data_IF_357094043066
#
_entry.id   IF_357094043066
#
_cell.length_a   1.000
_cell.length_b   1.000
_cell.length_c   1.000
_cell.angle_alpha   90.00
_cell.angle_beta   90.00
_cell.angle_gamma   90.00
#
_symmetry.space_group_name_H-M   'P 1'
#
loop_
_entity.id
_entity.type
_entity.pdbx_description
1 polymer ?
#
# COMPACT_ATOMS: atom_id res chain seq x y z
N UNK A 1 8.69 -17.06 22.52
CA UNK A 1 9.19 -15.73 21.27
C UNK A 1 8.48 -16.01 20.32
N UNK A 2 7.91 -14.63 20.15
CA UNK A 2 6.87 -14.70 18.59
C UNK A 2 8.01 -15.29 17.76
N UNK A 3 7.45 -16.20 16.86
CA UNK A 3 7.78 -16.17 15.46
C UNK A 3 7.15 -16.44 14.11
N UNK A 4 8.00 -16.20 12.95
CA UNK A 4 6.96 -16.71 11.67
C UNK A 4 7.40 -17.40 10.69
N UNK A 5 7.04 -18.62 10.92
CA UNK A 5 7.83 -19.97 10.67
C UNK A 5 8.96 -20.29 11.36
N UNK A 6 9.77 -20.41 10.73
CA UNK A 6 11.71 -20.67 11.52
C UNK A 6 12.13 -19.44 12.03
N UNK A 7 11.82 -18.11 11.85
CA UNK A 7 12.45 -16.92 11.76
C UNK A 7 11.73 -16.27 13.50
N UNK A 8 12.22 -16.54 14.28
CA UNK A 8 12.21 -15.14 15.29
C UNK A 8 12.36 -13.67 15.39
N UNK A 9 11.13 -13.15 15.76
CA UNK A 9 10.65 -11.53 15.54
C UNK A 9 11.29 -11.12 17.20
N UNK A 10 10.55 -11.41 18.38
CA UNK A 10 10.80 -10.60 19.44
C UNK A 10 9.66 -11.02 20.22
N UNK A 11 10.17 -10.86 21.74
CA UNK A 11 9.23 -10.86 22.72
C UNK A 11 9.77 -10.93 23.95
N UNK A 12 9.09 -11.63 25.10
CA UNK A 12 9.52 -11.81 26.38
C UNK A 12 10.70 -12.98 26.49
N UNK A 13 10.62 -13.60 25.54
CA UNK A 13 11.74 -14.68 25.68
C UNK A 13 13.30 -14.14 24.67
N UNK A 14 13.89 -15.12 25.28
CA UNK A 14 15.82 -15.05 24.80
C UNK A 14 15.15 -16.18 23.28
N UNK A 15 16.13 -15.68 22.20
CA UNK A 15 16.20 -16.05 20.99
C UNK A 15 16.74 -17.85 21.20
N UNK A 16 16.44 -18.33 20.85
CA UNK A 16 16.91 -20.00 20.34
C UNK A 16 18.25 -20.13 20.84
N UNK A 17 18.75 -19.55 19.81
CA UNK A 17 20.52 -19.42 19.63
C UNK A 17 21.42 -18.71 20.58
N UNK A 18 20.97 -17.88 20.81
CA UNK A 18 21.73 -16.58 21.39
C UNK A 18 21.21 -16.08 22.88
N UNK A 19 19.86 -16.55 23.14
CA UNK A 19 18.95 -16.35 24.81
C UNK A 19 18.97 -14.91 24.86
N UNK A 20 19.25 -14.18 23.27
CA UNK A 20 19.21 -12.22 23.30
C UNK A 20 17.46 -12.17 23.34
N UNK A 21 16.82 -11.10 23.87
CA UNK A 21 15.44 -10.67 24.21
C UNK A 21 15.58 -9.62 22.94
N UNK A 22 14.76 -9.58 21.95
CA UNK A 22 14.59 -8.76 21.41
C UNK A 22 12.67 -7.89 21.56
N UNK A 23 12.98 -6.96 22.06
CA UNK A 23 12.38 -6.51 22.83
C UNK A 23 11.10 -5.50 21.55
N UNK A 24 11.41 -5.72 20.65
CA UNK A 24 10.77 -4.99 19.57
C UNK A 24 11.00 -5.81 17.82
N UNK A 25 10.32 -5.84 17.17
CA UNK A 25 10.51 -6.71 15.73
C UNK A 25 9.40 -6.54 15.03
N UNK A 26 9.89 -6.82 13.51
CA UNK A 26 8.81 -6.46 12.24
C UNK A 26 8.92 -7.99 11.45
N UNK A 27 8.31 -8.56 10.70
CA UNK A 27 8.53 -9.02 9.57
C UNK A 27 7.89 -8.66 8.11
N UNK A 28 8.06 -8.45 7.19
CA UNK A 28 7.82 -8.34 6.02
C UNK A 28 7.77 -9.36 5.22
N UNK A 29 7.64 -9.42 4.00
CA UNK A 29 7.33 -10.29 3.26
C UNK A 29 8.07 -9.89 1.79
N UNK A 30 8.77 -11.11 1.14
CA UNK A 30 9.56 -10.51 -0.17
C UNK A 30 8.61 -10.97 -0.96
N UNK A 31 9.33 -10.47 -2.13
CA UNK A 31 8.74 -11.23 -3.53
C UNK A 31 8.86 -12.53 -3.99
N UNK A 32 9.75 -13.29 -3.83
CA UNK A 32 10.28 -14.60 -3.82
C UNK A 32 11.19 -14.49 -2.47
N UNK A 33 11.33 -16.10 -2.54
CA UNK A 33 12.32 -16.81 -1.24
C UNK A 33 13.72 -16.67 -1.38
N UNK A 34 14.02 -16.27 -0.71
CA UNK A 34 15.65 -15.95 -0.61
C UNK A 34 16.75 -17.11 -1.48
N UNK A 35 17.77 -16.89 -2.11
CA UNK A 35 18.57 -18.18 -2.07
C UNK A 35 19.53 -18.78 -1.08
N UNK A 36 19.98 -17.78 -0.40
CA UNK A 36 21.31 -17.65 0.94
C UNK A 36 20.42 -17.62 1.87
N UNK A 37 20.06 -18.15 3.02
CA UNK A 37 19.72 -17.75 4.85
C UNK A 37 20.86 -16.76 5.21
N UNK A 38 20.71 -15.51 5.80
CA UNK A 38 21.66 -14.69 6.20
C UNK A 38 21.16 -14.21 7.52
N UNK A 39 22.23 -13.60 8.24
CA UNK A 39 21.98 -12.82 9.19
C UNK A 39 22.96 -11.50 9.71
N UNK A 40 22.75 -10.21 9.78
CA UNK A 40 23.35 -9.14 9.93
C UNK A 40 23.01 -7.95 11.11
N UNK A 41 24.43 -8.27 11.63
CA UNK A 41 24.09 -6.99 12.84
C UNK A 41 25.08 -6.09 13.06
N UNK A 42 25.45 -5.70 11.79
CA UNK A 42 26.23 -4.76 11.12
C UNK A 42 25.97 -3.09 11.08
N UNK A 43 24.56 -3.21 10.04
CA UNK A 43 23.70 -2.32 9.53
C UNK A 43 23.16 -1.11 10.98
N UNK A 44 22.99 -1.46 12.12
CA UNK A 44 23.04 -0.80 13.01
C UNK A 44 23.23 -1.81 14.30
N UNK A 45 24.10 -0.79 15.39
CA UNK A 45 24.14 -1.58 16.65
C UNK A 45 23.04 -2.47 17.52
N UNK A 46 21.98 -1.78 17.19
CA UNK A 46 20.51 -2.18 18.01
C UNK A 46 19.67 -3.28 17.69
N UNK A 47 19.85 -3.62 15.91
CA UNK A 47 19.08 -4.07 14.99
C UNK A 47 19.67 -5.35 14.27
N UNK A 48 18.60 -6.61 14.72
CA UNK A 48 19.76 -7.61 13.68
C UNK A 48 18.39 -7.63 12.62
N UNK A 49 19.15 -8.03 11.60
CA UNK A 49 18.21 -8.29 10.02
C UNK A 49 18.65 -9.60 9.63
N UNK A 50 17.30 -11.00 9.55
CA UNK A 50 17.52 -11.94 9.07
C UNK A 50 16.20 -12.06 7.64
N UNK A 51 17.06 -13.00 7.01
CA UNK A 51 16.50 -14.00 6.04
C UNK A 51 16.26 -15.47 5.48
N UNK A 52 15.54 -16.50 5.68
CA UNK A 52 15.83 -17.56 4.94
C UNK A 52 15.48 -17.86 3.75
N UNK A 53 16.14 -19.04 3.50
CA UNK A 53 16.28 -19.62 2.02
C UNK A 53 15.14 -20.52 1.50
N UNK A 54 14.13 -21.27 3.03
CA UNK A 54 13.11 -21.59 3.06
C UNK A 54 11.91 -21.04 3.19
N UNK A 55 12.10 -19.57 2.97
CA UNK A 55 11.13 -18.63 3.67
C UNK A 55 10.77 -17.44 3.10
N UNK A 56 9.93 -16.79 2.61
CA UNK A 56 9.88 -15.27 1.82
C UNK A 56 9.68 -13.68 2.60
N UNK A 57 10.43 -14.47 3.97
CA UNK A 57 10.59 -13.39 5.04
C UNK A 57 11.63 -12.86 5.10
N UNK A 58 11.52 -11.33 5.67
CA UNK A 58 12.72 -10.52 6.11
C UNK A 58 12.39 -9.92 7.16
N UNK A 59 13.00 -9.88 8.33
CA UNK A 59 12.63 -9.98 9.79
C UNK A 59 14.22 -8.78 10.22
N UNK A 60 13.26 -7.76 10.56
CA UNK A 60 14.54 -7.09 11.42
C UNK A 60 13.57 -6.62 13.26
N UNK A 61 14.81 -7.11 13.68
CA UNK A 61 14.64 -7.46 15.27
C UNK A 61 15.80 -6.53 16.23
N UNK A 62 15.19 -5.77 17.26
CA UNK A 62 15.95 -5.04 18.14
C UNK A 62 15.42 -5.28 19.76
N UNK A 63 17.02 -4.95 20.08
CA UNK A 63 16.95 -4.90 21.86
C UNK A 63 16.40 -4.11 22.44
N UNK A 64 16.43 -2.75 21.31
CA UNK A 64 15.60 -1.52 22.25
C UNK A 64 13.91 -1.59 22.29
N UNK A 65 12.98 -1.01 22.87
CA UNK A 65 12.16 -1.18 22.89
C UNK A 65 11.30 0.51 22.56
N UNK A 66 11.01 0.14 20.92
CA UNK A 66 10.58 1.14 20.31
C UNK A 66 9.08 1.42 20.52
N UNK A 67 8.57 2.61 19.92
CA UNK A 67 7.00 2.59 20.09
C UNK A 67 6.42 1.95 18.70
N UNK A 68 5.34 1.32 18.12
CA UNK A 68 4.62 0.77 16.88
C UNK A 68 5.36 1.72 16.13
N UNK A 69 4.94 2.89 15.73
CA UNK A 69 5.73 3.17 14.53
C UNK A 69 7.53 3.58 14.31
N UNK A 70 7.71 3.76 15.27
CA UNK A 70 9.40 3.84 15.49
C UNK A 70 9.75 2.56 14.78
N UNK A 71 9.28 1.11 15.12
CA UNK A 71 9.73 -0.13 14.71
C UNK A 71 8.88 -0.41 13.31
N UNK A 72 7.65 -0.23 12.52
CA UNK A 72 8.02 0.00 11.41
C UNK A 72 9.14 0.55 10.57
N UNK A 73 9.11 1.92 10.72
CA UNK A 73 9.94 3.02 10.37
C UNK A 73 11.38 2.44 9.88
N UNK A 74 11.90 2.20 11.81
CA UNK A 74 13.58 1.69 11.12
C UNK A 74 13.76 0.60 11.21
N UNK A 75 12.87 -0.22 11.31
CA UNK A 75 12.77 -1.71 10.67
C UNK A 75 12.78 -1.69 9.45
N UNK A 76 11.95 -1.19 8.81
CA UNK A 76 11.68 -1.37 7.68
C UNK A 76 13.16 -0.42 6.65
N UNK A 77 14.12 0.14 7.08
CA UNK A 77 15.33 1.11 6.90
C UNK A 77 16.24 0.30 7.34
N UNK A 78 16.14 -0.21 7.73
CA UNK A 78 17.14 -1.60 8.29
C UNK A 78 17.08 -2.91 7.10
N UNK A 79 16.12 -2.77 6.83
CA UNK A 79 15.79 -4.52 6.09
C UNK A 79 16.22 -3.58 4.52
N UNK A 80 15.73 -2.58 3.82
CA UNK A 80 16.01 -1.92 2.93
C UNK A 80 17.55 -1.96 2.61
N UNK A 81 18.39 -1.17 3.66
CA UNK A 81 19.90 -1.65 3.62
C UNK A 81 20.05 -2.77 3.71
N UNK A 82 19.97 -3.58 4.10
CA UNK A 82 20.43 -5.44 4.36
C UNK A 82 19.97 -5.80 3.04
N UNK A 83 19.35 -5.40 2.09
CA UNK A 83 18.78 -5.66 0.67
C UNK A 83 19.14 -5.31 -0.43
N UNK A 84 19.79 -3.72 -0.01
CA UNK A 84 21.04 -3.40 -1.06
C UNK A 84 21.90 -4.15 -0.98
N UNK A 85 22.84 -3.74 0.38
CA UNK A 85 23.75 -4.67 0.74
C UNK A 85 23.90 -6.47 -0.19
N UNK A 86 22.88 -6.96 0.10
CA UNK A 86 22.37 -8.75 -0.42
C UNK A 86 22.43 -8.27 -2.28
N UNK A 87 21.73 -6.85 -2.66
CA UNK A 87 22.09 -6.98 -4.11
C UNK A 87 23.27 -6.41 -4.47
N UNK A 88 24.37 -6.53 -3.91
CA UNK A 88 25.75 -5.61 -4.35
C UNK A 88 26.59 -6.85 -4.17
N UNK A 89 26.11 -7.16 -2.67
CA UNK A 89 27.68 -8.53 -2.44
C UNK A 89 27.37 -9.66 -3.00
N UNK A 90 25.89 -10.54 -2.71
CA UNK A 90 25.40 -11.38 -3.32
C UNK A 90 24.41 -11.69 -4.59
N UNK A 91 24.48 -10.07 -5.33
CA UNK A 91 23.84 -10.26 -6.68
C UNK A 91 22.21 -10.59 -6.60
N UNK A 92 22.03 -10.59 -5.39
CA UNK A 92 20.31 -11.07 -5.00
C UNK A 92 19.75 -9.98 -4.94
N UNK A 93 18.67 -9.49 -5.47
CA UNK A 93 17.70 -8.74 -5.81
C UNK A 93 16.08 -8.65 -5.22
N UNK A 94 15.95 -8.39 -4.08
CA UNK A 94 14.57 -8.61 -3.31
C UNK A 94 13.70 -7.61 -3.24
N UNK A 95 12.46 -7.51 -3.61
CA UNK A 95 11.33 -6.62 -3.00
C UNK A 95 10.44 -6.74 -2.02
N UNK A 96 10.10 -5.72 -0.62
CA UNK A 96 9.22 -6.21 0.37
C UNK A 96 7.90 -5.63 -0.39
N UNK A 97 7.19 -6.65 -0.28
CA UNK A 97 5.69 -6.49 -1.02
C UNK A 97 4.50 -5.57 0.11
N UNK A 98 3.75 -5.22 -0.55
CA UNK A 98 2.90 -4.55 0.58
C UNK A 98 3.07 -3.60 1.80
N UNK A 99 4.56 -3.14 2.15
CA UNK A 99 5.22 -2.97 3.38
C UNK A 99 3.76 -1.89 4.43
N UNK A 100 3.36 -1.06 3.94
CA UNK A 100 2.61 -0.43 4.56
C UNK A 100 0.97 -1.46 5.65
N UNK A 101 0.79 -2.74 4.43
CA UNK A 101 -0.69 -2.88 4.62
C UNK A 101 -0.02 -4.66 5.21
N UNK A 102 0.98 -5.34 4.82
CA UNK A 102 1.01 -6.24 5.01
C UNK A 102 2.54 -6.99 5.80
N UNK A 103 2.69 -7.07 6.93
CA UNK A 103 3.56 -7.33 7.93
C UNK A 103 3.48 -7.69 9.41
N UNK A 104 3.89 -8.71 10.29
CA UNK A 104 3.68 -8.82 11.50
C UNK A 104 4.93 -8.04 12.26
N UNK A 105 4.37 -7.63 13.44
CA UNK A 105 5.07 -7.14 14.32
C UNK A 105 5.00 -7.48 15.77
N UNK A 106 6.13 -6.99 16.78
CA UNK A 106 5.90 -7.79 17.97
C UNK A 106 6.83 -6.19 18.47
N UNK A 107 5.80 -6.16 19.79
CA UNK A 107 6.12 -4.66 20.53
C UNK A 107 5.70 -4.72 21.68
N UNK A 108 6.20 -3.95 22.56
CA UNK A 108 5.53 -3.88 24.19
C UNK A 108 4.96 -2.62 24.28
N UNK A 109 3.79 -3.05 24.69
CA UNK A 109 2.46 -2.00 25.21
C UNK A 109 2.72 -1.95 26.59
N UNK A 110 3.01 -1.28 27.60
CA UNK A 110 3.14 -1.50 28.92
C UNK A 110 3.64 -2.33 30.09
N UNK A 111 4.20 -2.74 29.21
CA UNK A 111 4.99 -3.83 30.06
C UNK A 111 4.56 -5.42 29.19
N UNK A 112 3.42 -5.53 28.27
CA UNK A 112 3.03 -6.35 27.90
C UNK A 112 3.50 -6.76 26.60
N UNK A 113 4.28 -7.76 26.02
CA UNK A 113 4.45 -7.50 24.70
C UNK A 113 3.08 -8.40 23.85
N UNK A 114 3.09 -7.92 22.48
CA UNK A 114 1.73 -8.29 21.76
C UNK A 114 2.75 -8.56 20.45
N UNK A 115 2.28 -9.86 19.45
CA UNK A 115 2.29 -10.05 18.54
C UNK A 115 0.84 -9.49 17.89
N UNK A 116 0.70 -8.63 16.66
CA UNK A 116 0.00 -7.95 15.45
C UNK A 116 0.33 -8.57 14.14
N UNK A 117 -0.19 -8.89 13.51
CA UNK A 117 -0.78 -9.59 12.19
C UNK A 117 -1.60 -8.77 11.50
N UNK A 118 -0.78 -8.00 10.56
CA UNK A 118 -1.38 -7.02 9.58
C UNK A 118 -1.28 -7.38 8.24
N UNK A 119 -2.94 -7.56 7.71
CA UNK A 119 -3.05 -7.86 6.23
C UNK A 119 -3.93 -7.08 5.47
N UNK A 120 -3.98 -6.61 4.27
CA UNK A 120 -4.88 -6.39 3.61
C UNK A 120 -6.13 -7.13 2.71
N UNK A 121 -6.99 -6.98 2.02
CA UNK A 121 -7.98 -7.08 1.06
C UNK A 121 -8.23 -6.40 0.26
N UNK A 122 -8.50 -6.06 -1.27
CA UNK A 122 -8.65 -5.07 -2.34
C UNK A 122 -9.93 -5.42 -2.40
N UNK A 123 -10.91 -4.39 -2.38
CA UNK A 123 -12.45 -4.71 -2.81
C UNK A 123 -12.31 -3.51 -3.83
N UNK A 124 -12.22 -4.64 -4.95
CA UNK A 124 -12.68 -3.79 -6.38
C UNK A 124 -13.96 -3.55 -6.47
N UNK A 125 -14.62 -2.13 -7.08
CA UNK A 125 -15.32 -2.15 -7.43
C UNK A 125 -15.73 -0.84 -9.11
N UNK A 126 -16.11 -1.19 -9.95
CA UNK A 126 -16.60 -0.37 -10.52
C UNK A 126 -18.30 -0.36 -11.51
N UNK A 127 -18.57 0.68 -11.87
CA UNK A 127 -19.85 1.35 -12.40
C UNK A 127 -19.34 1.65 -13.83
N UNK A 128 -20.58 1.02 -14.76
CA UNK A 128 -20.89 1.75 -16.13
C UNK A 128 -21.87 1.97 -16.53
N UNK A 129 -22.24 3.18 -16.82
CA UNK A 129 -23.38 3.64 -17.45
C UNK A 129 -23.36 4.06 -18.62
N UNK A 130 -24.56 3.56 -19.35
CA UNK A 130 -24.46 3.72 -20.68
C UNK A 130 -26.12 4.60 -20.85
N UNK A 131 -26.02 5.71 -21.81
CA UNK A 131 -26.98 6.78 -22.22
C UNK A 131 -27.46 6.30 -23.35
N UNK A 132 -28.55 6.38 -23.58
CA UNK A 132 -29.72 5.92 -24.89
C UNK A 132 -30.46 7.13 -25.26
N UNK A 133 -29.87 7.99 -26.03
CA UNK A 133 -31.04 8.82 -26.51
C UNK A 133 -32.16 8.45 -27.21
N UNK A 134 -33.61 8.65 -27.21
CA UNK A 134 -34.57 8.33 -27.53
C UNK A 134 -35.40 9.56 -28.13
N UNK A 135 -35.40 9.57 -29.78
CA UNK A 135 -35.92 10.57 -30.53
C UNK A 135 -37.93 10.51 -30.17
N UNK A 136 -38.63 11.43 -30.58
CA UNK A 136 -39.79 11.36 -30.30
C UNK A 136 -40.78 10.42 -30.37
N UNK A 137 -40.40 9.68 -31.27
CA UNK A 137 -41.10 8.35 -32.27
C UNK A 137 -40.40 7.30 -31.19
N UNK A 138 -39.73 7.18 -29.87
CA UNK A 138 -39.46 6.50 -29.11
C UNK A 138 -38.52 5.73 -29.76
N UNK A 139 -37.91 6.13 -30.91
CA UNK A 139 -36.26 5.40 -31.51
C UNK A 139 -35.25 5.82 -31.02
N UNK A 140 -33.79 4.88 -30.62
CA UNK A 140 -32.67 5.40 -30.37
C UNK A 140 -31.97 6.10 -31.51
N UNK A 141 -31.41 7.45 -31.19
CA UNK A 141 -30.80 8.19 -31.71
C UNK A 141 -29.41 7.59 -32.21
N UNK A 142 -29.08 7.53 -32.68
CA UNK A 142 -27.25 7.36 -33.11
C UNK A 142 -27.07 8.60 -32.80
N UNK A 143 -26.03 8.26 -31.37
CA UNK A 143 -24.58 9.33 -31.07
C UNK A 143 -23.81 9.91 -32.58
N UNK A 144 -23.60 10.84 -32.15
CA UNK A 144 -22.01 11.13 -33.21
C UNK A 144 -21.08 10.58 -32.68
N UNK A 145 -20.37 9.22 -33.82
CA UNK A 145 -18.93 8.94 -33.22
C UNK A 145 -17.75 9.41 -32.82
N UNK A 146 -17.79 9.15 -31.69
CA UNK A 146 -16.09 10.30 -31.06
C UNK A 146 -15.43 10.12 -32.10
N UNK A 147 -14.69 11.40 -32.34
CA UNK A 147 -13.39 11.05 -33.04
C UNK A 147 -11.83 10.29 -32.12
N UNK A 148 -11.82 9.21 -32.72
CA UNK A 148 -10.56 8.18 -31.61
C UNK A 148 -9.30 9.22 -31.93
N UNK A 149 -8.52 9.82 -30.42
CA UNK A 149 -7.77 10.45 -30.26
C UNK A 149 -6.28 10.24 -31.04
N UNK A 150 -5.88 10.73 -31.71
CA UNK A 150 -4.16 10.55 -32.65
C UNK A 150 -3.36 10.63 -31.07
N UNK A 151 -2.50 9.69 -31.37
CA UNK A 151 -1.62 9.09 -30.36
C UNK A 151 -0.31 10.12 -30.49
N UNK A 152 -0.60 10.29 -29.11
CA UNK A 152 0.58 11.07 -28.84
C UNK A 152 2.07 10.36 -27.60
N UNK A 153 2.85 10.74 -27.47
CA UNK A 153 3.85 10.28 -26.47
C UNK A 153 3.51 10.20 -24.76
N UNK A 154 2.87 11.23 -24.63
CA UNK A 154 2.05 11.46 -23.26
C UNK A 154 1.04 9.92 -23.26
N UNK A 155 0.52 9.37 -23.91
CA UNK A 155 -0.57 8.84 -23.50
C UNK A 155 0.77 6.79 -23.22
N UNK A 156 1.50 6.81 -23.74
CA UNK A 156 2.47 5.73 -23.36
C UNK A 156 2.62 6.21 -21.69
N UNK A 157 3.36 6.88 -21.74
CA UNK A 157 3.87 7.70 -19.74
C UNK A 157 2.34 7.75 -19.08
N UNK A 158 1.80 7.89 -19.71
CA UNK A 158 -0.08 7.83 -19.13
C UNK A 158 -0.32 6.57 -18.52
N UNK A 159 -0.17 5.74 -19.47
CA UNK A 159 -0.52 3.81 -18.99
C UNK A 159 0.42 3.38 -18.40
N UNK A 160 1.96 3.82 -18.40
CA UNK A 160 2.83 3.10 -17.51
C UNK A 160 2.72 4.05 -16.02
N UNK A 161 2.32 5.01 -16.09
CA UNK A 161 2.20 5.73 -14.83
C UNK A 161 0.86 4.59 -13.87
N UNK A 162 -0.55 4.41 -14.59
CA UNK A 162 -1.47 3.35 -14.25
C UNK A 162 -1.39 2.24 -14.25
N UNK A 163 0.23 1.83 -14.60
CA UNK A 163 0.04 -0.26 -14.42
C UNK A 163 1.61 -0.32 -13.25
N UNK A 164 2.11 1.00 -13.30
CA UNK A 164 3.24 0.65 -12.35
C UNK A 164 2.88 0.00 -10.86
N UNK A 165 3.74 -0.80 -10.30
CA UNK A 165 3.70 -0.85 -8.89
C UNK A 165 4.35 -0.26 -7.93
N UNK A 166 5.43 0.61 -8.51
CA UNK A 166 5.78 1.77 -7.47
C UNK A 166 5.23 2.73 -7.87
N UNK A 167 4.81 3.62 -6.84
CA UNK A 167 4.98 5.19 -6.88
C UNK A 167 5.80 5.64 -7.07
N UNK A 168 6.80 5.61 -6.90
CA UNK A 168 8.24 6.37 -7.14
C UNK A 168 8.11 6.66 -8.85
N UNK A 169 8.33 5.16 -9.71
CA UNK A 169 8.40 4.90 -10.49
C UNK A 169 7.04 5.48 -11.68
N UNK A 170 6.21 5.25 -10.63
CA UNK A 170 4.27 5.64 -11.26
C UNK A 170 4.16 7.07 -11.03
N UNK A 171 4.88 8.18 -10.11
CA UNK A 171 5.12 9.45 -10.53
C UNK A 171 5.73 9.97 -11.59
N UNK A 172 7.22 9.35 -11.49
CA UNK A 172 8.02 9.41 -12.78
C UNK A 172 6.81 9.56 -14.05
N UNK A 173 6.88 8.19 -14.60
CA UNK A 173 6.04 8.35 -15.63
C UNK A 173 5.06 9.48 -15.77
N UNK A 174 3.68 9.76 -14.58
CA UNK A 174 2.80 10.28 -14.61
C UNK A 174 3.73 11.90 -14.91
N UNK A 175 4.57 12.32 -14.33
CA UNK A 175 5.45 13.88 -14.45
C UNK A 175 5.74 14.07 -16.14
N UNK A 176 6.76 12.78 -16.76
CA UNK A 176 6.61 12.43 -18.15
C UNK A 176 5.92 12.92 -19.30
N UNK A 177 4.36 12.11 -18.53
CA UNK A 177 3.09 12.23 -19.36
C UNK A 177 2.81 13.71 -19.28
N UNK A 178 3.05 14.42 -18.56
CA UNK A 178 2.29 16.05 -17.96
C UNK A 178 3.20 16.56 -18.75
N UNK A 179 4.68 16.37 -18.99
CA UNK A 179 5.62 17.17 -19.57
C UNK A 179 5.03 17.31 -21.22
N UNK A 180 4.92 15.75 -21.84
CA UNK A 180 5.28 15.48 -23.11
C UNK A 180 3.72 16.12 -23.64
N UNK A 181 2.75 16.26 -22.85
CA UNK A 181 0.94 16.82 -23.18
C UNK A 181 0.95 18.21 -23.24
N UNK A 182 2.15 18.69 -22.48
CA UNK A 182 2.24 20.29 -22.28
C UNK A 182 3.07 20.41 -24.11
N UNK A 183 4.39 19.57 -23.81
CA UNK A 183 5.00 20.12 -25.14
C UNK A 183 4.22 19.86 -26.24
N UNK A 184 3.54 19.15 -26.68
CA UNK A 184 2.47 18.72 -27.58
C UNK A 184 1.02 20.11 -27.83
N UNK A 185 1.35 20.49 -27.01
CA UNK A 185 0.49 22.00 -27.27
C UNK A 185 1.03 23.35 -27.10
N UNK A 186 1.85 22.96 -26.31
CA UNK A 186 3.37 24.42 -26.09
C UNK A 186 4.81 24.03 -26.69
N UNK A 187 5.10 23.69 -28.02
CA UNK A 187 6.34 23.10 -28.10
C UNK A 187 7.79 23.87 -28.01
N UNK A 188 8.64 22.92 -27.00
CA UNK A 188 9.29 23.32 -26.18
C UNK A 188 10.70 24.64 -27.40
N UNK A 189 10.64 25.74 -26.89
CA UNK A 189 11.80 26.44 -27.54
C UNK A 189 13.12 26.60 -26.35
N UNK A 190 13.99 26.85 -27.02
CA UNK A 190 15.44 26.33 -26.07
C UNK A 190 15.15 27.41 -25.07
N UNK A 191 14.84 27.96 -24.02
CA UNK A 191 14.77 29.17 -23.59
C UNK A 191 15.31 28.45 -21.89
N UNK A 192 14.95 27.65 -21.82
CA UNK A 192 15.54 26.34 -20.73
C UNK A 192 13.95 25.56 -19.92
N UNK A 193 14.20 24.39 -19.65
CA UNK A 193 13.10 23.53 -19.17
C UNK A 193 12.51 24.40 -18.39
N UNK A 194 12.71 24.93 -17.19
CA UNK A 194 11.36 25.22 -16.82
C UNK A 194 10.84 26.95 -16.94
N UNK A 195 11.83 27.72 -17.69
CA UNK A 195 11.09 28.98 -18.11
C UNK A 195 9.76 28.40 -19.22
N UNK A 196 10.30 27.59 -19.74
CA UNK A 196 9.11 26.84 -20.82
C UNK A 196 8.49 26.25 -19.78
N UNK A 197 8.22 25.36 -19.09
CA UNK A 197 7.39 25.25 -17.97
C UNK A 197 6.29 25.70 -17.52
N UNK A 198 7.04 26.90 -16.92
CA UNK A 198 6.30 27.75 -16.29
C UNK A 198 5.58 28.63 -17.34
N UNK A 199 6.24 29.25 -18.25
CA UNK A 199 5.26 30.03 -19.78
C UNK A 199 4.15 29.46 -19.99
N UNK A 200 4.46 28.12 -20.23
CA UNK A 200 3.24 26.60 -21.00
C UNK A 200 1.88 26.85 -19.65
N UNK A 201 2.60 26.45 -18.44
CA UNK A 201 1.45 26.46 -17.65
C UNK A 201 0.98 27.87 -17.41
N UNK A 202 1.35 28.63 -17.57
CA UNK A 202 0.21 30.18 -17.10
C UNK A 202 -0.54 30.35 -18.43
N UNK A 203 -0.14 29.88 -19.34
CA UNK A 203 -1.26 29.41 -21.09
C UNK A 203 -1.90 28.75 -20.69
N UNK A 204 -2.16 27.61 -20.21
CA UNK A 204 -2.71 26.51 -20.03
C UNK A 204 -3.67 27.21 -18.77
N UNK A 205 -3.31 28.01 -17.81
CA UNK A 205 -4.20 28.23 -17.07
C UNK A 205 -5.35 29.90 -17.17
N UNK A 206 -4.84 29.98 -17.97
CA UNK A 206 -5.59 31.05 -18.63
C UNK A 206 -6.48 30.80 -19.65
N UNK A 207 -6.59 29.50 -20.05
CA UNK A 207 -7.61 29.18 -21.18
C UNK A 207 -8.25 28.13 -19.91
N UNK A 208 -8.10 27.42 -19.36
CA UNK A 208 -8.26 26.28 -18.72
C UNK A 208 -7.88 26.24 -17.05
N UNK A 209 -8.65 26.97 -15.97
CA UNK A 209 -8.59 27.55 -14.68
C UNK A 209 -8.17 26.10 -13.98
N UNK A 210 -7.04 26.23 -12.87
CA UNK A 210 -6.90 24.91 -12.34
C UNK A 210 -6.62 24.99 -11.36
N UNK A 211 -7.22 25.78 -10.22
CA UNK A 211 -7.67 26.48 -9.06
C UNK A 211 -8.42 25.18 -8.60
N UNK A 212 -8.96 24.43 -8.69
CA UNK A 212 -10.00 23.41 -8.13
C UNK A 212 -8.74 21.85 -8.01
N UNK A 213 -7.92 22.14 -8.55
CA UNK A 213 -7.24 21.20 -8.86
C UNK A 213 -5.58 21.02 -7.78
N UNK A 214 -5.72 21.96 -7.24
CA UNK A 214 -4.29 22.04 -6.27
C UNK A 214 -5.00 22.27 -4.59
N UNK A 215 -4.49 22.08 -3.55
CA UNK A 215 -4.55 22.31 -2.13
C UNK A 215 -4.97 23.87 -1.99
N UNK A 216 -6.68 24.00 -1.07
CA UNK A 216 -7.28 24.77 -1.09
C UNK A 216 -6.24 25.97 -0.76
N UNK A 217 -5.75 25.33 0.57
CA UNK A 217 -4.56 26.06 1.61
C UNK A 217 -3.46 26.89 0.71
N UNK A 218 -2.74 26.40 -0.62
CA UNK A 218 -1.75 27.11 -1.01
C UNK A 218 -2.17 28.16 -1.74
N UNK A 219 -0.94 29.47 -0.94
CA UNK A 219 -1.42 30.68 -1.35
C UNK A 219 -0.76 31.64 -2.69
N UNK A 220 0.31 30.97 -3.35
CA UNK A 220 0.30 31.33 -4.34
C UNK A 220 0.00 30.77 -5.54
N UNK A 221 -1.35 30.05 -5.77
CA UNK A 221 -1.77 29.81 -6.78
C UNK A 221 -1.05 28.12 -7.79
N UNK A 222 -2.17 27.99 -8.77
CA UNK A 222 -1.90 26.33 -9.23
C UNK A 222 -0.53 26.68 -9.86
N UNK A 223 0.06 27.81 -10.43
CA UNK A 223 1.12 27.72 -11.53
C UNK A 223 2.44 27.41 -10.66
N UNK A 224 2.48 28.38 -9.73
CA UNK A 224 3.30 27.74 -8.31
C UNK A 224 3.58 26.58 -7.75
N UNK A 225 2.37 26.39 -7.74
CA UNK A 225 2.17 24.56 -6.88
C UNK A 225 2.86 24.16 -7.59
N UNK A 226 2.31 23.97 -9.21
CA UNK A 226 3.11 22.52 -9.89
C UNK A 226 4.77 23.05 -10.04
N UNK A 227 4.80 24.00 -9.81
CA UNK A 227 6.51 24.38 -10.17
C UNK A 227 7.14 24.14 -8.62
N UNK A 228 7.14 24.59 -7.67
CA UNK A 228 7.66 24.23 -6.17
C UNK A 228 7.52 23.00 -5.91
N UNK A 229 5.68 22.44 -5.96
CA UNK A 229 5.48 21.07 -5.13
C UNK A 229 5.97 19.73 -6.33
N UNK A 230 5.72 19.83 -7.54
CA UNK A 230 5.71 18.87 -8.61
C UNK A 230 7.05 18.73 -8.94
N UNK A 231 7.25 20.21 -9.44
CA UNK A 231 8.66 19.85 -10.44
C UNK A 231 10.41 20.24 -9.62
N UNK A 232 9.87 21.07 -8.36
CA UNK A 232 11.21 21.45 -8.02
C UNK A 232 11.31 20.61 -6.71
N UNK A 233 10.54 20.47 -6.06
CA UNK A 233 10.50 19.11 -4.78
C UNK A 233 10.30 17.96 -4.99
N UNK A 234 9.39 17.29 -5.70
CA UNK A 234 9.66 16.06 -6.13
C UNK A 234 9.98 15.57 -7.15
N UNK A 235 9.95 15.95 -7.93
CA UNK A 235 10.55 15.47 -9.65
C UNK A 235 11.81 15.73 -9.43
N UNK A 236 12.30 17.02 -9.39
CA UNK A 236 13.88 17.02 -9.48
C UNK A 236 14.56 15.96 -7.85
N UNK A 237 13.24 15.98 -6.90
CA UNK A 237 13.85 15.07 -5.93
C UNK A 237 14.37 13.63 -6.26
N UNK A 238 13.28 13.47 -6.97
CA UNK A 238 13.47 12.05 -7.33
C UNK A 238 14.50 11.85 -8.88
N UNK A 239 14.38 12.94 -9.39
CA UNK A 239 15.64 12.28 -10.65
C UNK A 239 16.67 13.27 -9.95
N UNK A 240 17.60 13.39 -9.14
CA UNK A 240 18.87 14.03 -8.95
C UNK A 240 19.18 12.99 -7.58
N UNK A 241 20.81 12.78 -7.61
CA UNK A 241 21.04 11.86 -6.19
C UNK A 241 22.39 12.99 -6.00
N UNK A 242 22.09 13.97 -6.27
CA UNK A 242 23.35 15.05 -5.84
C UNK A 242 22.78 15.93 -4.89
N UNK A 243 22.36 16.61 -3.83
CA UNK A 243 22.46 17.34 -3.26
C UNK A 243 21.24 16.87 -2.12
N UNK A 244 20.90 18.02 -0.56
CA UNK A 244 20.38 17.92 0.77
C UNK A 244 19.14 17.29 0.44
N UNK A 245 18.29 17.57 -0.47
CA UNK A 245 16.66 17.30 -0.70
C UNK A 245 16.45 15.77 -1.54
N UNK A 246 17.12 15.25 -1.77
CA UNK A 246 16.94 13.72 -2.39
C UNK A 246 15.78 12.76 -1.80
N UNK A 247 14.83 12.66 -2.42
CA UNK A 247 14.28 11.42 -2.43
C UNK A 247 14.68 10.09 -2.77
N UNK A 248 15.06 9.00 -1.48
CA UNK A 248 15.29 8.13 -1.95
C UNK A 248 14.47 7.17 -1.91
N UNK A 249 14.07 6.35 -2.92
CA UNK A 249 12.88 5.65 -2.83
C UNK A 249 12.85 4.76 -2.12
N UNK A 250 11.94 4.13 -1.55
CA UNK A 250 11.95 2.78 -0.64
C UNK A 250 12.60 3.32 0.59
N UNK A 251 12.78 4.43 1.39
CA UNK A 251 13.27 4.71 2.49
C UNK A 251 12.00 5.03 3.66
N UNK A 252 10.75 4.36 3.24
CA UNK A 252 9.57 4.64 4.28
C UNK A 252 8.46 3.81 3.78
N UNK A 253 8.20 3.20 4.43
CA UNK A 253 6.84 1.66 4.36
C UNK A 253 5.59 2.49 3.43
N UNK A 254 5.07 3.35 3.96
CA UNK A 254 4.13 4.70 3.37
C UNK A 254 4.79 5.94 2.75
N UNK A 255 5.26 6.07 0.93
CA UNK A 255 5.53 7.46 0.38
C UNK A 255 4.53 8.41 0.23
N UNK A 256 3.70 8.75 1.60
CA UNK A 256 2.38 9.75 1.51
C UNK A 256 3.02 11.25 0.55
N UNK A 257 4.60 11.70 0.67
CA UNK A 257 4.24 12.73 -0.23
C UNK A 257 4.35 12.77 -1.37
N UNK A 258 4.87 11.54 -1.77
CA UNK A 258 4.62 11.16 -3.39
C UNK A 258 3.64 10.32 -3.99
N UNK A 259 2.94 10.21 -2.75
CA UNK A 259 1.22 9.92 -3.27
C UNK A 259 0.68 10.64 -3.42
N UNK A 260 0.66 11.91 -2.58
CA UNK A 260 -0.10 12.88 -2.32
C UNK A 260 0.00 13.53 -3.68
N UNK A 261 1.70 14.18 -4.14
CA UNK A 261 2.19 14.62 -5.48
C UNK A 261 1.54 14.00 -6.21
N UNK A 262 1.49 12.68 -6.63
CA UNK A 262 0.89 11.59 -7.81
C UNK A 262 -1.01 12.03 -7.58
N UNK A 263 -1.70 12.05 -6.82
CA UNK A 263 -3.35 12.23 -6.26
C UNK A 263 -3.29 13.82 -7.24
N UNK A 264 -2.65 14.94 -6.96
CA UNK A 264 -2.74 15.70 -7.47
C UNK A 264 -2.41 16.40 -8.63
N UNK A 265 -1.44 15.74 -9.34
CA UNK A 265 -0.86 15.47 -10.47
C UNK A 265 -2.09 14.99 -11.68
N UNK A 266 -2.47 13.82 -11.13
CA UNK A 266 -3.77 13.31 -11.93
C UNK A 266 -4.41 13.99 -12.34
N UNK A 267 -5.77 14.99 -11.44
CA UNK A 267 -6.38 15.44 -12.29
C UNK A 267 -6.18 16.45 -12.78
N UNK A 268 -4.79 17.26 -12.53
CA UNK A 268 -4.53 18.13 -12.96
C UNK A 268 -4.17 18.09 -14.80
N UNK A 269 -3.55 16.48 -15.04
CA UNK A 269 -3.27 16.42 -16.50
C UNK A 269 -4.63 15.75 -16.92
N UNK A 270 -5.58 14.75 -16.38
CA UNK A 270 -6.92 14.53 -16.96
C UNK A 270 -7.65 16.39 -17.33
N UNK A 271 -7.14 16.88 -16.75
CA UNK A 271 -8.42 18.28 -17.05
C UNK A 271 -7.65 18.96 -18.60
N UNK A 272 -6.21 18.95 -18.33
CA UNK A 272 -5.62 19.54 -19.58
C UNK A 272 -5.74 18.53 -20.66
N UNK A 273 -5.75 17.24 -20.79
CA UNK A 273 -6.40 16.22 -22.05
C UNK A 273 -7.68 16.19 -22.41
N UNK A 274 -8.34 16.79 -21.46
CA UNK A 274 -10.11 16.70 -21.71
C UNK A 274 -9.99 18.01 -22.62
N UNK A 275 -9.58 18.65 -22.02
CA UNK A 275 -9.43 20.46 -22.97
C UNK A 275 -9.06 20.58 -24.40
N UNK A 276 -8.04 19.65 -24.35
CA UNK A 276 -7.29 19.20 -25.27
C UNK A 276 -7.79 18.11 -26.76
N UNK A 277 -8.33 17.70 -26.48
CA UNK A 277 -8.89 16.61 -27.33
C UNK A 277 -10.12 16.68 -27.42
N UNK A 278 -11.22 16.98 -26.67
CA UNK A 278 -12.49 16.94 -26.70
C UNK A 278 -13.06 15.90 -25.76
N UNK A 279 -12.08 15.09 -25.50
CA UNK A 279 -12.20 13.21 -24.74
C UNK A 279 -13.06 13.59 -23.50
N UNK A 280 -13.76 13.11 -23.27
CA UNK A 280 -14.90 12.66 -22.13
C UNK A 280 -14.14 11.08 -21.38
N UNK A 281 -13.27 11.68 -20.49
CA UNK A 281 -12.77 10.91 -19.72
C UNK A 281 -13.59 10.52 -18.26
N UNK A 282 -14.38 9.58 -17.98
CA UNK A 282 -15.28 9.14 -17.15
C UNK A 282 -15.24 7.99 -17.04
N UNK A 283 -15.64 7.41 -15.76
CA UNK A 283 -16.45 6.37 -14.62
C UNK A 283 -16.73 6.49 -13.89
N UNK A 284 -17.93 5.50 -13.35
CA UNK A 284 -18.24 5.99 -11.95
C UNK A 284 -17.65 5.40 -10.96
N UNK A 285 -17.29 5.60 -10.17
CA UNK A 285 -16.46 5.76 -8.91
C UNK A 285 -17.35 5.16 -7.59
N UNK A 286 -16.94 4.84 -6.51
CA UNK A 286 -17.53 4.73 -5.40
C UNK A 286 -16.90 5.86 -4.76
N UNK A 287 -17.93 7.01 -4.20
CA UNK A 287 -17.23 7.67 -3.27
C UNK A 287 -16.50 6.93 -1.59
N UNK A 288 -15.58 8.05 -1.08
CA UNK A 288 -15.18 6.96 0.06
C UNK A 288 -16.21 7.29 1.14
N UNK A 289 -17.33 8.14 1.06
CA UNK A 289 -18.17 8.11 2.27
C UNK A 289 -19.39 7.06 2.09
N UNK A 290 -19.29 6.53 0.29
CA UNK A 290 -20.45 5.54 0.16
C UNK A 290 -19.90 4.45 0.22
N UNK A 291 -18.42 4.21 0.61
CA UNK A 291 -17.54 3.04 0.84
C UNK A 291 -17.52 2.74 2.51
N UNK A 292 -17.29 3.96 3.13
CA UNK A 292 -17.17 4.10 4.85
C UNK A 292 -18.50 3.34 5.06
N UNK A 293 -19.60 4.11 4.31
CA UNK A 293 -21.37 3.94 4.88
C UNK A 293 -21.35 2.18 4.51
N UNK A 294 -21.10 1.38 3.55
CA UNK A 294 -21.41 -0.10 2.88
C UNK A 294 -20.44 -0.69 4.34
N UNK A 295 -19.31 -0.43 3.79
CA UNK A 295 -18.11 -1.46 5.46
C UNK A 295 -18.84 -0.95 6.25
N UNK A 296 -19.35 0.21 6.90
CA UNK A 296 -20.05 0.05 8.31
C UNK A 296 -21.15 -0.96 8.57
N UNK A 297 -22.22 -0.96 7.25
CA UNK A 297 -23.11 -2.08 7.54
C UNK A 297 -22.62 -3.41 7.84
N UNK A 298 -21.66 -3.43 6.84
CA UNK A 298 -21.04 -5.19 7.04
C UNK A 298 -20.55 -5.37 8.45
N UNK A 299 -19.25 -4.26 8.87
CA UNK A 299 -18.69 -4.63 9.76
C UNK A 299 -19.51 -4.33 10.84
N UNK A 300 -20.72 -4.27 11.04
CA UNK A 300 -21.51 -3.86 12.27
C UNK A 300 -22.43 -5.83 12.46
N UNK A 301 -22.67 -6.50 11.56
CA UNK A 301 -22.65 -7.71 11.17
C UNK A 301 -21.63 -8.75 11.60
N UNK A 302 -20.60 -8.48 11.68
CA UNK A 302 -19.43 -9.32 12.36
C UNK A 302 -19.36 -9.62 13.55
N UNK A 303 -19.60 -10.86 13.86
CA UNK A 303 -19.73 -11.14 15.62
C UNK A 303 -19.03 -12.17 16.22
N UNK A 304 -17.70 -12.78 15.34
CA UNK A 304 -17.01 -13.59 15.85
C UNK A 304 -15.16 -13.47 14.61
N UNK A 305 -14.22 -13.27 16.00
CA UNK A 305 -12.65 -13.69 15.14
C UNK A 305 -12.40 -15.02 15.68
N UNK A 306 -12.19 -15.61 15.01
CA UNK A 306 -11.42 -17.11 14.84
C UNK A 306 -10.36 -17.51 13.99
N UNK A 307 -9.08 -18.25 15.09
CA UNK A 307 -7.83 -18.71 14.47
C UNK A 307 -7.94 -20.29 14.89
N UNK A 308 -6.82 -20.75 13.43
CA UNK A 308 -6.89 -22.48 13.37
C UNK A 308 -5.09 -22.57 13.11
N UNK A 309 -4.87 -23.47 13.62
CA UNK A 309 -3.33 -24.11 13.33
C UNK A 309 -3.49 -25.12 12.40
N UNK A 310 -5.21 -24.73 11.54
CA UNK A 310 -4.71 -25.60 10.00
C UNK A 310 -4.01 -25.10 8.60
N UNK A 311 -2.91 -25.61 8.38
CA UNK A 311 -1.79 -25.52 8.09
C UNK A 311 -2.49 -25.74 6.26
N UNK A 312 -4.03 -26.23 5.75
CA UNK A 312 -4.03 -26.11 4.47
C UNK A 312 -4.46 -24.95 3.88
N UNK A 313 -3.88 -25.06 2.59
CA UNK A 313 -3.90 -23.44 2.39
C UNK A 313 -5.23 -22.73 1.83
N UNK A 314 -5.43 -21.54 1.54
CA UNK A 314 -7.28 -21.07 0.78
C UNK A 314 -7.62 -21.46 -0.44
N UNK A 315 -8.73 -21.91 -0.78
CA UNK A 315 -9.32 -22.07 -1.98
C UNK A 315 -10.38 -21.77 -1.91
N UNK A 316 -11.11 -20.94 -3.30
CA UNK A 316 -12.16 -20.06 -3.45
C UNK A 316 -13.60 -20.64 -2.95
N UNK A 317 -13.69 -21.99 -2.17
CA UNK A 317 -14.74 -22.94 -1.96
C UNK A 317 -14.81 -22.73 -0.59
N UNK A 318 -13.37 -22.48 0.20
CA UNK A 318 -13.33 -22.84 1.73
C UNK A 318 -14.70 -22.21 2.11
N UNK A 319 -15.83 -22.56 2.36
CA UNK A 319 -16.51 -22.47 3.67
C UNK A 319 -16.03 -22.79 5.20
N UNK A 320 -15.11 -23.60 5.50
CA UNK A 320 -14.39 -23.85 6.87
C UNK A 320 -13.11 -23.31 7.12
N UNK A 321 -13.56 -23.09 8.25
CA UNK A 321 -11.54 -22.40 8.90
C UNK A 321 -10.81 -23.26 8.90
N UNK A 322 -11.03 -24.77 9.61
CA UNK A 322 -10.40 -25.27 9.53
C UNK A 322 -10.85 -27.02 8.82
N UNK A 323 -10.46 -26.87 7.40
CA UNK A 323 -10.88 -27.93 6.80
C UNK A 323 -10.21 -29.49 6.75
N UNK A 324 -9.11 -29.49 7.90
CA UNK A 324 -7.93 -30.33 7.95
C UNK A 324 -8.90 -30.86 9.57
N UNK A 325 -9.82 -30.04 10.19
CA UNK A 325 -9.88 -30.40 11.31
C UNK A 325 -9.20 -30.26 12.67
N UNK A 326 -8.51 -29.76 12.57
CA UNK A 326 -7.62 -28.98 13.86
C UNK A 326 -8.12 -28.14 14.24
N UNK A 327 -7.58 -27.54 15.79
CA UNK A 327 -7.76 -26.52 17.00
C UNK A 327 -8.75 -25.90 16.08
N UNK A 328 -9.57 -25.13 16.70
CA UNK A 328 -10.18 -23.53 16.39
C UNK A 328 -10.21 -23.52 17.63
N UNK A 329 -9.82 -22.07 17.66
CA UNK A 329 -9.73 -20.81 19.02
C UNK A 329 -10.68 -19.63 18.81
N UNK A 330 -11.68 -18.92 19.57
CA UNK A 330 -12.58 -18.02 19.60
C UNK A 330 -11.49 -16.95 19.88
N UNK A 331 -11.80 -15.88 19.28
CA UNK A 331 -10.57 -14.62 19.79
C UNK A 331 -11.16 -14.08 20.98
N UNK A 332 -11.23 -13.26 21.78
CA UNK A 332 -11.36 -12.14 23.23
C UNK A 332 -12.20 -11.57 22.90
N UNK A 333 -11.71 -10.67 21.87
CA UNK A 333 -12.01 -9.18 21.70
C UNK A 333 -12.45 -9.38 20.05
N UNK A 334 -13.31 -8.60 19.49
CA UNK A 334 -12.93 -8.20 17.97
C UNK A 334 -13.64 -6.27 17.91
N UNK A 335 -13.30 -6.43 16.99
CA UNK A 335 -13.62 -4.44 16.58
C UNK A 335 -13.55 -4.25 15.62
N UNK A 336 -14.38 -2.98 14.95
CA UNK A 336 -14.70 -2.97 13.94
C UNK A 336 -14.04 -1.37 13.55
N UNK A 337 -13.36 -0.18 12.59
CA UNK A 337 -13.68 0.74 11.86
C UNK A 337 -13.76 1.17 10.60
N UNK A 338 -14.82 1.85 10.37
CA UNK A 338 -15.17 2.68 8.97
C UNK A 338 -14.36 3.75 8.28
N UNK A 339 -13.74 3.78 9.58
CA UNK A 339 -13.33 5.76 9.55
C UNK A 339 -11.58 5.71 9.79
N UNK A 340 -11.46 4.45 9.32
CA UNK A 340 -9.61 3.65 9.40
C UNK A 340 -8.77 4.88 8.61
N UNK A 341 -9.38 5.13 7.32
CA UNK A 341 -8.65 6.21 6.65
C UNK A 341 -9.88 6.28 4.73
N UNK A 342 -8.95 7.01 4.72
CA UNK A 342 -9.99 7.50 3.16
C UNK A 342 -9.47 6.25 2.42
N UNK A 343 -10.49 5.83 1.73
CA UNK A 343 -10.94 4.23 1.26
C UNK A 343 -10.39 3.05 2.03
N UNK A 344 -10.54 3.13 2.79
CA UNK A 344 -9.97 2.13 4.12
C UNK A 344 -10.91 1.80 5.49
N UNK A 345 -11.31 0.48 5.47
CA UNK A 345 -11.47 0.08 6.63
C UNK A 345 -10.96 -0.96 7.43
N UNK A 346 -11.06 -1.16 8.68
CA UNK A 346 -10.29 -1.91 9.46
C UNK A 346 -11.40 -3.11 10.16
N UNK A 347 -11.05 -4.23 10.05
CA UNK A 347 -11.46 -5.22 10.91
C UNK A 347 -10.41 -5.92 12.17
N UNK A 348 -10.80 -5.92 12.83
CA UNK A 348 -9.42 -6.75 13.85
C UNK A 348 -10.03 -7.19 15.18
N UNK A 349 -8.95 -8.31 15.24
CA UNK A 349 -9.96 -9.29 16.56
C UNK A 349 -8.46 -9.65 17.41
N UNK A 350 -8.67 -10.25 18.34
CA UNK A 350 -7.05 -10.04 19.49
C UNK A 350 -7.25 -11.47 20.51
N UNK A 351 -6.54 -12.50 21.18
CA UNK A 351 -6.50 -13.31 21.53
C UNK A 351 -5.35 -13.40 22.69
N UNK A 352 -5.78 -13.81 23.44
CA UNK A 352 -5.01 -13.61 25.00
C UNK A 352 -3.94 -15.25 24.48
N UNK A 353 -2.51 -15.37 24.40
CA UNK A 353 -1.72 -16.40 23.68
C UNK A 353 -1.84 -17.32 25.02
N UNK A 354 -2.05 -17.29 26.63
CA UNK A 354 -2.34 -18.16 26.87
C UNK A 354 -3.02 -19.83 27.24
N UNK A 355 -4.11 -19.31 25.77
CA UNK A 355 -5.32 -20.32 25.24
C UNK A 355 -4.37 -20.95 23.92
N UNK A 356 -3.23 -20.51 23.64
CA UNK A 356 -2.46 -20.75 21.98
C UNK A 356 -1.49 -22.00 22.93
N UNK A 357 -1.16 -23.54 22.34
CA UNK A 357 -0.33 -23.86 22.34
C UNK A 357 0.84 -23.51 22.58
N UNK A 358 2.26 -23.33 22.81
CA UNK A 358 3.07 -23.05 22.94
C UNK A 358 4.04 -23.56 21.31
N UNK A 359 3.62 -24.76 20.97
CA UNK A 359 3.94 -25.86 19.71
C UNK A 359 3.20 -25.06 18.35
N UNK A 360 2.11 -24.47 18.76
CA UNK A 360 1.06 -24.17 17.75
C UNK A 360 1.84 -23.31 16.49
N UNK A 361 1.56 -23.21 15.65
CA UNK A 361 1.49 -22.16 14.75
C UNK A 361 0.59 -22.02 14.00
N UNK A 362 0.42 -20.81 14.13
CA UNK A 362 -1.39 -20.18 13.69
C UNK A 362 -1.74 -19.72 12.15
N UNK A 363 -2.21 -20.28 11.42
CA UNK A 363 -1.80 -20.25 9.76
C UNK A 363 -3.38 -19.49 9.43
N UNK A 364 -4.39 -19.66 10.15
CA UNK A 364 -6.14 -18.94 9.31
C UNK A 364 -6.27 -18.23 10.64
N UNK A 365 -6.36 -16.73 10.11
CA UNK A 365 -7.11 -15.82 10.95
C UNK A 365 -8.47 -15.36 10.04
N UNK A 366 -9.47 -15.42 10.90
CA UNK A 366 -10.74 -15.36 9.73
C UNK A 366 -12.05 -14.14 10.96
N UNK A 367 -13.10 -13.72 10.20
CA UNK A 367 -14.22 -12.74 10.53
C UNK A 367 -15.18 -13.64 10.00
N UNK A 368 -16.34 -14.06 11.16
CA UNK A 368 -17.49 -14.33 10.63
C UNK A 368 -18.78 -12.99 10.94
N UNK A 369 -19.62 -13.59 10.00
CA UNK A 369 -21.01 -13.09 10.39
C UNK A 369 -21.93 -13.91 10.40
N UNK A 370 -23.15 -14.06 11.30
CA UNK A 370 -23.96 -15.19 11.50
C UNK A 370 -23.76 -16.49 10.46
N UNK A 371 -22.29 -17.02 10.95
CA UNK A 371 -21.59 -18.13 10.26
C UNK A 371 -21.72 -18.28 8.77
N UNK A 372 -21.79 -16.99 8.32
CA UNK A 372 -21.01 -16.90 6.85
C UNK A 372 -19.22 -16.39 6.86
N UNK A 373 -18.72 -16.75 6.29
CA UNK A 373 -17.09 -16.19 6.17
C UNK A 373 -16.78 -15.11 5.19
N UNK A 374 -16.63 -13.87 6.51
CA UNK A 374 -16.47 -12.04 5.51
C UNK A 374 -15.10 -11.94 5.21
N UNK A 375 -14.36 -12.70 5.74
CA UNK A 375 -12.63 -12.18 5.70
C UNK A 375 -11.77 -13.26 6.24
N UNK A 376 -10.74 -13.73 4.97
CA UNK A 376 -9.96 -14.74 5.66
C UNK A 376 -8.25 -14.15 5.39
N UNK A 377 -7.36 -14.16 6.46
CA UNK A 377 -5.97 -13.92 6.28
C UNK A 377 -5.28 -15.33 6.51
N UNK A 378 -4.78 -15.54 5.72
CA UNK A 378 -3.57 -17.13 5.92
C UNK A 378 -2.30 -16.82 5.80
N UNK A 379 -1.62 -17.27 6.33
CA UNK A 379 -0.02 -17.18 6.79
C UNK A 379 0.57 -19.06 6.43
N UNK A 380 1.46 -19.07 5.36
CA UNK A 380 1.90 -20.45 4.81
C UNK A 380 2.96 -20.45 5.66
N UNK A 381 3.69 -20.34 6.27
CA UNK A 381 4.69 -20.34 7.57
C UNK A 381 3.90 -20.39 8.91
N UNK A 382 2.79 -19.80 8.80
CA UNK A 382 2.01 -19.35 10.52
C UNK A 382 2.99 -18.80 11.56
N UNK A 383 2.05 -18.31 12.50
CA UNK A 383 2.42 -17.80 13.66
C UNK A 383 2.89 -18.41 14.71
N UNK A 384 4.04 -18.12 15.55
CA UNK A 384 4.00 -18.81 16.60
C UNK A 384 3.45 -17.38 18.27
N UNK A 385 2.42 -17.34 18.10
CA UNK A 385 2.68 -15.93 19.56
C UNK A 385 3.00 -16.29 20.66
N UNK A 386 4.24 -17.32 20.98
CA UNK A 386 5.17 -17.29 22.26
C UNK A 386 5.72 -16.61 22.83
N UNK A 387 5.33 -16.28 24.48
CA UNK A 387 6.31 -15.28 24.93
C UNK A 387 6.15 -13.83 24.56
N UNK A 388 4.77 -13.68 23.66
CA UNK A 388 3.91 -12.67 24.16
C UNK A 388 2.44 -12.70 24.94
N UNK A 389 2.02 -11.89 25.48
CA UNK A 389 0.55 -12.17 26.25
C UNK A 389 -0.20 -12.01 25.54
N UNK A 390 -0.70 -11.40 24.30
CA UNK A 390 -1.18 -10.89 23.39
C UNK A 390 -1.31 -11.38 21.62
N UNK A 391 -2.60 -12.08 20.99
CA UNK A 391 -2.35 -11.72 19.31
C UNK A 391 -3.42 -11.31 19.25
N UNK A 392 -2.95 -10.22 18.28
CA UNK A 392 -3.62 -9.29 17.63
C UNK A 392 -3.49 -9.47 15.46
N UNK A 393 -5.11 -9.64 15.04
CA UNK A 393 -5.00 -9.38 13.61
C UNK A 393 -5.75 -8.49 13.47
N UNK A 394 -5.03 -7.73 12.52
CA UNK A 394 -5.54 -5.97 11.52
C UNK A 394 -5.55 -7.01 10.58
N UNK A 395 -6.99 -6.68 9.94
CA UNK A 395 -7.63 -7.07 8.22
C UNK A 395 -8.06 -5.72 7.72
N UNK A 396 -7.09 -4.82 6.87
CA UNK A 396 -7.49 -3.75 6.33
C UNK A 396 -8.00 -4.16 4.93
N UNK A 397 -9.66 -3.48 4.53
CA UNK A 397 -9.93 -3.76 3.34
C UNK A 397 -10.32 -2.78 2.70
N UNK A 398 -9.40 -2.55 1.24
CA UNK A 398 -9.25 -1.02 0.73
C UNK A 398 -10.08 -0.95 -0.80
N UNK A 399 -10.72 0.09 -0.82
CA UNK A 399 -11.18 0.50 -1.78
C UNK A 399 -10.26 0.61 -2.95
N UNK A 400 -10.74 -0.36 -4.19
CA UNK A 400 -10.11 -0.17 -5.18
C UNK A 400 -11.47 0.43 -6.59
N UNK A 401 -11.15 1.25 -7.09
CA UNK A 401 -12.25 1.92 -8.35
C UNK A 401 -11.92 1.73 -9.45
N UNK A 402 -12.09 0.50 -10.25
CA UNK A 402 -11.54 -0.47 -11.06
C UNK A 402 -11.59 0.67 -12.27
N UNK A 403 -12.50 2.12 -12.86
CA UNK A 403 -12.84 2.72 -13.82
C UNK A 403 -12.24 3.85 -13.45
N UNK A 404 -11.26 4.37 -12.69
CA UNK A 404 -10.40 5.80 -12.56
C UNK A 404 -9.34 5.22 -12.03
N UNK A 405 -8.39 6.20 -12.27
CA UNK A 405 -7.15 6.35 -12.37
C UNK A 405 -6.58 5.17 -11.24
N UNK A 406 -5.41 4.66 -11.07
CA UNK A 406 -4.98 3.86 -10.42
C UNK A 406 -4.23 5.05 -9.02
N UNK A 407 -4.57 4.92 -7.99
CA UNK A 407 -4.48 5.81 -6.68
C UNK A 407 -4.01 5.69 -5.78
N UNK A 408 -3.64 3.94 -5.33
CA UNK A 408 -3.05 3.23 -4.46
C UNK A 408 -1.88 2.19 -5.60
N UNK A 409 -0.96 1.88 -4.59
CA UNK A 409 0.38 1.07 -5.01
C UNK A 409 0.57 -0.13 -4.09
#
# INVERSE_FOLDING_TARGET
>A
MASVGGIYVGGGEGSPNTGEIFFSGICFFLDRIPENSDINTSISEDWEIEVNNHQNQIVARSKKCYDYEEIITHGYDCCQIFLDLKSVLHHESYLIKNAEFEYIIVYNENGSFCVRDVSKSDFIMGSSVSIQILDKDGSAKELPKEEEPKWIQAFRYYRLSQTDLDIYNAYRNLFLSFESLIDAIFPYVKVGEKNWLIGSIHKIHKTYPLDSFIPKQYPKGPVDYIIEEQYEKIRCGLFHAKNRDIIVPLTKPNPSEILEAYQYLIPIWRHVLTHYKDTLIGGGEMTYDGFRDLMEYFGKKITKFVVSNDPTPIKNDNNCISPANYTVIIGDEIGYDAKYGPGLSLIYGKISTSRISEKEYLHRFWFENQDNLVQLNYRDDGINPKGTERLECYQITRLINKNTSKTTF
#
